data_IF_050137582806
#
_entry.id   IF_050137582806
#
_cell.length_a   1.000
_cell.length_b   1.000
_cell.length_c   1.000
_cell.angle_alpha   90.00
_cell.angle_beta   90.00
_cell.angle_gamma   90.00
#
_symmetry.space_group_name_H-M   'P 1'
#
loop_
_entity.id
_entity.type
_entity.pdbx_description
1 polymer ?
#
# COMPACT_ATOMS: atom_id res chain seq x y z
N UNK A 1 -13.81 45.30 -105.98
CA UNK A 1 -14.33 46.93 -105.32
C UNK A 1 -13.99 46.63 -103.72
N UNK A 2 -13.16 45.18 -103.46
CA UNK A 2 -12.51 45.40 -101.51
C UNK A 2 -11.55 45.34 -101.26
N UNK A 3 -10.54 45.21 -102.21
CA UNK A 3 -8.89 45.44 -102.14
C UNK A 3 -8.52 46.64 -101.81
N UNK A 4 -9.48 47.56 -101.63
CA UNK A 4 -8.99 48.83 -100.97
C UNK A 4 -8.77 49.02 -99.73
N UNK A 5 -9.97 48.02 -98.77
CA UNK A 5 -10.50 48.06 -97.45
C UNK A 5 -9.09 48.02 -96.47
N UNK A 6 -9.03 48.80 -95.44
CA UNK A 6 -7.96 48.95 -94.11
C UNK A 6 -8.33 47.11 -93.50
N UNK A 7 -7.17 46.65 -92.95
CA UNK A 7 -7.15 45.76 -92.82
C UNK A 7 -7.30 45.56 -91.10
N UNK A 8 -8.53 44.51 -91.04
CA UNK A 8 -8.42 44.73 -89.19
C UNK A 8 -7.28 44.29 -88.44
N UNK A 9 -6.94 44.91 -87.53
CA UNK A 9 -6.19 44.85 -86.58
C UNK A 9 -6.07 43.84 -85.47
N UNK A 10 -5.69 42.79 -85.44
CA UNK A 10 -5.90 41.60 -84.85
C UNK A 10 -4.92 40.91 -83.65
N UNK A 11 -5.05 41.12 -82.51
CA UNK A 11 -4.14 40.87 -81.27
C UNK A 11 -3.27 39.31 -81.26
N UNK A 12 -4.38 38.60 -81.94
CA UNK A 12 -4.21 37.21 -81.75
C UNK A 12 -4.18 36.53 -83.29
N UNK A 13 -3.89 37.61 -84.22
CA UNK A 13 -4.03 36.41 -85.49
C UNK A 13 -5.50 37.16 -86.54
N UNK A 14 -5.51 36.49 -87.55
CA UNK A 14 -6.73 36.78 -88.18
C UNK A 14 -7.78 35.32 -88.72
N UNK A 15 -8.78 35.39 -88.55
CA UNK A 15 -9.32 34.20 -88.85
C UNK A 15 -10.24 33.73 -90.02
N UNK A 16 -10.07 35.11 -90.83
CA UNK A 16 -11.08 35.25 -92.03
C UNK A 16 -10.49 36.18 -92.86
N UNK A 17 -9.98 35.99 -94.24
CA UNK A 17 -9.89 36.65 -95.26
C UNK A 17 -10.81 36.98 -96.15
N UNK A 18 -10.75 38.12 -96.87
CA UNK A 18 -11.29 38.16 -98.45
C UNK A 18 -10.74 37.88 -99.35
N UNK A 19 -11.69 37.31 -101.05
CA UNK A 19 -10.46 37.57 -102.11
C UNK A 19 -9.34 38.18 -102.45
N UNK A 20 -8.92 39.12 -101.86
CA UNK A 20 -7.83 40.14 -101.13
C UNK A 20 -6.89 39.68 -100.75
N UNK A 21 -7.21 38.94 -99.54
CA UNK A 21 -6.19 38.54 -99.12
C UNK A 21 -6.29 39.36 -97.40
N UNK A 22 -7.06 40.06 -97.46
CA UNK A 22 -7.20 41.37 -96.64
C UNK A 22 -8.09 40.72 -94.63
N UNK A 23 -7.77 40.73 -94.23
CA UNK A 23 -8.34 40.38 -92.78
C UNK A 23 -9.27 40.98 -92.39
N UNK A 24 -10.53 39.95 -92.39
CA UNK A 24 -11.61 40.66 -92.13
C UNK A 24 -12.56 40.46 -90.88
N UNK A 25 -11.88 39.57 -90.20
CA UNK A 25 -12.29 38.74 -88.69
C UNK A 25 -11.16 38.48 -87.82
N UNK A 26 -11.03 38.93 -86.30
CA UNK A 26 -9.80 38.57 -86.02
C UNK A 26 -10.23 36.77 -85.20
N UNK A 27 -8.93 36.23 -85.03
CA UNK A 27 -8.95 34.64 -84.09
C UNK A 27 -9.02 35.60 -82.94
N UNK A 28 -10.39 34.86 -81.61
CA UNK A 28 -10.44 35.11 -80.82
C UNK A 28 -9.18 34.47 -79.85
N UNK A 29 -8.71 35.05 -78.59
CA UNK A 29 -7.98 34.60 -77.42
C UNK A 29 -7.72 33.02 -77.34
N UNK A 30 -6.58 32.32 -77.93
CA UNK A 30 -6.77 31.06 -77.30
C UNK A 30 -6.53 30.89 -76.11
N UNK A 31 -6.50 31.66 -75.19
CA UNK A 31 -6.13 31.70 -73.52
C UNK A 31 -7.70 31.14 -73.18
N UNK A 32 -8.83 31.87 -73.79
CA UNK A 32 -10.25 31.55 -73.78
C UNK A 32 -10.52 30.19 -74.04
N UNK A 33 -10.02 29.34 -75.30
CA UNK A 33 -10.38 28.25 -75.56
C UNK A 33 -10.28 26.94 -74.16
N UNK A 34 -9.97 27.13 -73.69
CA UNK A 34 -9.64 26.27 -72.10
C UNK A 34 -10.68 25.94 -71.25
N UNK A 35 -10.70 24.72 -70.27
CA UNK A 35 -11.84 24.84 -69.82
C UNK A 35 -11.05 25.12 -68.21
N UNK A 36 -11.43 25.69 -67.20
CA UNK A 36 -11.51 26.18 -65.94
C UNK A 36 -10.71 24.72 -64.85
N UNK A 37 -9.16 24.79 -64.54
CA UNK A 37 -9.25 24.12 -63.49
C UNK A 37 -10.37 23.92 -62.22
N UNK A 38 -10.31 23.12 -62.06
CA UNK A 38 -11.57 22.68 -61.21
C UNK A 38 -10.64 22.49 -59.34
N UNK A 39 -10.97 23.21 -58.57
CA UNK A 39 -10.04 23.15 -57.58
C UNK A 39 -10.87 22.88 -56.07
N UNK A 40 -11.03 22.04 -55.29
CA UNK A 40 -11.34 22.33 -54.80
C UNK A 40 -11.45 23.16 -52.52
N UNK A 41 -10.44 23.73 -53.21
CA UNK A 41 -10.06 25.25 -52.22
C UNK A 41 -9.92 26.13 -52.54
N UNK A 42 -10.57 26.34 -54.11
CA UNK A 42 -10.78 27.73 -55.21
C UNK A 42 -9.71 27.49 -55.70
N UNK A 43 -9.43 28.84 -56.76
CA UNK A 43 -8.13 29.60 -57.70
C UNK A 43 -7.40 30.24 -56.74
N UNK A 44 -6.17 29.98 -57.26
CA UNK A 44 -4.95 30.87 -56.52
C UNK A 44 -4.26 31.64 -58.01
N UNK A 45 -4.61 31.20 -59.25
CA UNK A 45 -4.57 32.22 -60.39
C UNK A 45 -4.89 32.08 -61.63
N UNK A 46 -5.28 32.85 -62.19
CA UNK A 46 -6.78 33.38 -63.90
C UNK A 46 -5.50 33.43 -64.72
N UNK A 47 -6.32 33.04 -65.24
CA UNK A 47 -5.25 33.81 -66.93
C UNK A 47 -6.35 34.96 -67.48
N UNK A 48 -5.78 35.62 -69.05
CA UNK A 48 -5.97 37.11 -68.90
C UNK A 48 -7.87 36.66 -69.50
N UNK A 49 -8.71 35.63 -69.53
CA UNK A 49 -9.74 35.57 -69.75
C UNK A 49 -10.71 35.07 -68.50
N UNK A 50 -9.69 34.90 -67.07
CA UNK A 50 -10.14 34.88 -66.04
C UNK A 50 -10.45 33.13 -65.78
N UNK A 51 -9.76 32.51 -66.61
CA UNK A 51 -9.79 30.76 -66.37
C UNK A 51 -8.72 30.09 -64.91
N UNK A 52 -8.96 29.41 -64.51
CA UNK A 52 -7.90 29.17 -63.59
C UNK A 52 -7.14 28.01 -63.90
N UNK A 53 -5.85 28.81 -63.87
CA UNK A 53 -4.56 27.91 -64.07
C UNK A 53 -3.99 27.49 -62.77
N UNK A 54 -3.80 27.50 -61.47
CA UNK A 54 -3.52 27.32 -60.47
C UNK A 54 -5.00 27.04 -59.51
N UNK A 55 -4.98 25.99 -58.41
CA UNK A 55 -5.71 25.73 -57.36
C UNK A 55 -4.39 26.53 -56.12
N UNK A 56 -5.52 26.76 -55.29
CA UNK A 56 -4.73 26.90 -53.73
C UNK A 56 -4.69 25.72 -52.54
N UNK A 57 -3.28 25.89 -52.17
CA UNK A 57 -3.25 24.62 -51.36
C UNK A 57 -4.52 24.56 -50.18
N UNK A 58 -5.31 23.40 -50.07
CA UNK A 58 -5.98 23.55 -48.65
C UNK A 58 -5.58 23.77 -47.20
N UNK A 59 -6.03 24.19 -46.41
CA UNK A 59 -5.37 24.41 -45.23
C UNK A 59 -5.35 22.76 -44.93
N UNK A 60 -4.50 22.36 -43.54
CA UNK A 60 -4.93 20.70 -43.16
C UNK A 60 -5.89 20.48 -42.81
N UNK A 61 -6.40 19.87 -43.00
CA UNK A 61 -7.80 19.23 -42.13
C UNK A 61 -7.39 19.27 -40.46
N UNK A 62 -8.36 19.68 -39.73
CA UNK A 62 -8.08 19.48 -38.40
C UNK A 62 -8.07 17.84 -38.01
N UNK A 63 -7.32 17.30 -37.70
CA UNK A 63 -7.27 15.74 -37.06
C UNK A 63 -8.17 15.20 -36.46
N UNK A 64 -9.23 16.53 -35.62
CA UNK A 64 -9.98 16.12 -34.78
C UNK A 64 -11.36 16.39 -35.50
N UNK A 65 -11.74 16.93 -36.96
CA UNK A 65 -12.57 17.01 -37.07
C UNK A 65 -13.29 15.77 -37.49
N UNK A 66 -14.22 15.39 -37.24
CA UNK A 66 -15.52 14.12 -36.83
C UNK A 66 -15.40 13.63 -35.76
N UNK A 67 -14.27 13.30 -34.81
CA UNK A 67 -14.17 12.84 -33.65
C UNK A 67 -14.51 12.71 -32.89
N UNK A 68 -15.22 12.02 -31.85
CA UNK A 68 -16.52 12.62 -30.67
C UNK A 68 -15.66 11.76 -29.31
N UNK A 69 -14.73 12.18 -28.44
CA UNK A 69 -14.16 11.44 -27.73
C UNK A 69 -15.32 11.34 -26.49
N UNK A 70 -15.12 10.16 -25.52
CA UNK A 70 -15.73 10.12 -24.73
C UNK A 70 -15.84 11.26 -23.17
N UNK A 71 -16.52 11.42 -22.20
CA UNK A 71 -16.72 11.71 -21.33
C UNK A 71 -15.20 12.39 -20.45
N UNK A 72 -15.03 13.47 -20.07
CA UNK A 72 -13.54 13.91 -19.59
C UNK A 72 -12.49 13.20 -20.42
N UNK A 73 -12.68 12.98 -21.96
CA UNK A 73 -11.39 13.41 -22.49
C UNK A 73 -11.52 14.37 -23.72
N UNK A 74 -10.45 14.77 -24.55
CA UNK A 74 -10.40 15.83 -25.56
C UNK A 74 -9.52 15.03 -26.70
N UNK A 75 -9.58 15.39 -27.92
CA UNK A 75 -9.16 15.24 -29.04
C UNK A 75 -8.00 16.03 -29.23
N UNK A 76 -6.80 15.32 -29.77
CA UNK A 76 -5.53 16.18 -29.82
C UNK A 76 -4.82 15.04 -31.06
N UNK A 77 -4.42 15.97 -32.27
CA UNK A 77 -3.73 14.76 -33.41
C UNK A 77 -4.94 13.91 -34.07
N UNK A 78 -5.78 13.96 -33.54
CA UNK A 78 -7.04 12.55 -34.74
C UNK A 78 -7.23 11.80 -33.12
N UNK A 79 -6.48 11.76 -32.42
CA UNK A 79 -6.46 10.46 -31.02
C UNK A 79 -6.93 11.27 -29.52
N UNK A 80 -8.15 10.63 -29.37
CA UNK A 80 -8.81 11.07 -27.27
C UNK A 80 -7.53 10.92 -26.55
N UNK A 81 -7.47 11.70 -25.61
CA UNK A 81 -6.78 11.51 -24.25
C UNK A 81 -7.54 12.08 -23.38
N UNK A 82 -7.61 10.99 -21.95
CA UNK A 82 -8.48 11.38 -20.92
C UNK A 82 -7.76 13.04 -20.20
N UNK A 83 -8.54 13.85 -19.59
CA UNK A 83 -8.23 15.06 -18.90
C UNK A 83 -7.29 14.64 -17.91
N UNK A 84 -6.66 16.04 -17.56
CA UNK A 84 -5.44 15.73 -16.26
C UNK A 84 -5.95 15.42 -15.30
N UNK A 85 -6.10 14.18 -14.38
CA UNK A 85 -6.95 13.85 -13.10
C UNK A 85 -7.84 12.89 -13.65
N UNK A 86 -7.91 12.44 -14.93
CA UNK A 86 -8.46 10.81 -15.47
C UNK A 86 -8.00 9.86 -16.13
N UNK A 87 -8.73 9.02 -15.82
CA UNK A 87 -7.78 7.63 -16.43
C UNK A 87 -8.85 6.71 -16.95
N UNK A 88 -8.47 5.64 -18.41
CA UNK A 88 -9.53 4.94 -18.48
C UNK A 88 -9.22 4.86 -19.86
N UNK A 89 -10.23 4.23 -20.43
CA UNK A 89 -10.72 4.39 -21.69
C UNK A 89 -11.32 6.25 -22.67
N UNK A 90 -10.11 6.85 -23.53
CA UNK A 90 -10.87 8.29 -24.09
C UNK A 90 -11.80 8.11 -25.06
N UNK A 91 -12.02 7.11 -25.88
CA UNK A 91 -12.82 6.83 -26.55
C UNK A 91 -14.46 6.56 -26.06
N UNK A 92 -14.33 6.28 -25.14
CA UNK A 92 -15.51 5.21 -24.02
C UNK A 92 -16.13 6.39 -22.81
N UNK A 93 -15.08 6.84 -22.41
CA UNK A 93 -15.04 7.83 -21.18
C UNK A 93 -14.04 7.54 -20.33
N UNK A 94 -13.72 9.00 -19.81
CA UNK A 94 -12.39 8.86 -18.67
C UNK A 94 -13.17 8.62 -16.93
N UNK A 95 -12.68 7.94 -16.47
CA UNK A 95 -12.74 8.26 -14.58
C UNK A 95 -11.95 9.00 -14.09
N UNK A 96 -12.61 9.49 -12.95
CA UNK A 96 -11.54 10.67 -12.25
C UNK A 96 -10.51 9.17 -11.93
N UNK A 97 -9.44 9.95 -11.63
CA UNK A 97 -8.43 8.84 -10.80
C UNK A 97 -8.44 9.51 -9.30
N UNK A 98 -8.33 8.35 -8.67
CA UNK A 98 -9.25 8.20 -7.20
C UNK A 98 -7.61 9.06 -6.48
N UNK A 99 -7.87 10.55 -5.94
CA UNK A 99 -6.85 10.62 -4.91
C UNK A 99 -6.69 9.76 -3.51
N UNK A 100 -7.25 9.31 -3.73
CA UNK A 100 -7.08 8.23 -2.13
C UNK A 100 -6.60 6.88 -2.62
N UNK A 101 -5.15 7.10 -1.80
CA UNK A 101 -4.22 6.35 -2.46
C UNK A 101 -3.99 4.68 -1.98
N UNK A 102 -5.71 4.57 -0.82
CA UNK A 102 -5.80 3.48 -0.11
C UNK A 102 -7.05 2.88 -1.29
N UNK A 103 -7.18 3.42 -2.33
CA UNK A 103 -8.13 2.70 -3.03
C UNK A 103 -7.95 1.57 -4.20
N UNK A 104 -8.31 0.14 -3.64
CA UNK A 104 -7.65 -0.97 -3.91
C UNK A 104 -6.96 -1.63 -3.00
N UNK A 105 -6.32 -1.09 -2.17
CA UNK A 105 -4.84 -1.65 -1.85
C UNK A 105 -6.19 -2.33 -0.38
N UNK A 106 -5.74 -3.70 -0.48
CA UNK A 106 -6.04 -4.81 0.75
C UNK A 106 -4.84 -5.12 1.12
N UNK A 107 -4.90 -4.89 2.62
CA UNK A 107 -4.11 -5.19 3.65
C UNK A 107 -4.23 -6.70 4.30
N UNK A 108 -3.36 -7.12 4.54
CA UNK A 108 -3.63 -8.68 5.47
C UNK A 108 -2.91 -8.15 6.59
N UNK A 109 -3.16 -9.76 7.57
CA UNK A 109 -2.40 -9.36 9.08
C UNK A 109 -2.58 -8.55 9.86
N UNK A 110 -4.14 -7.73 9.71
CA UNK A 110 -4.85 -7.04 10.69
C UNK A 110 -3.67 -5.46 10.38
N UNK A 111 -3.19 -4.61 9.10
CA UNK A 111 -2.99 -4.10 9.10
C UNK A 111 -4.18 -3.09 8.62
N UNK A 112 -4.03 -1.80 8.62
CA UNK A 112 -4.66 -0.60 7.65
C UNK A 112 -3.65 -0.12 6.53
N UNK A 113 -4.68 0.46 5.69
CA UNK A 113 -3.94 1.14 4.48
C UNK A 113 -4.13 2.46 5.30
N UNK A 114 -2.31 3.05 5.23
CA UNK A 114 -2.24 4.66 5.43
C UNK A 114 -1.59 5.23 4.56
N UNK A 115 -2.12 6.24 3.40
CA UNK A 115 -1.53 6.75 2.16
C UNK A 115 -0.89 5.65 1.42
N UNK A 116 -1.88 4.98 1.24
CA UNK A 116 -1.31 3.98 -0.12
C UNK A 116 -0.48 3.04 0.50
N UNK A 117 -0.08 2.71 1.49
CA UNK A 117 0.94 1.58 2.14
C UNK A 117 0.11 0.90 3.65
N UNK A 118 0.29 -0.43 3.47
CA UNK A 118 -0.11 -1.00 4.99
C UNK A 118 0.43 -1.14 5.96
N UNK A 119 -0.05 -0.26 7.27
CA UNK A 119 0.62 0.01 8.39
C UNK A 119 -0.20 -0.94 9.47
N UNK A 120 0.73 -1.33 10.60
CA UNK A 120 0.14 -1.30 11.63
C UNK A 120 -0.53 -0.25 12.41
N UNK A 121 -1.91 -0.32 13.09
CA UNK A 121 -2.66 0.77 13.73
C UNK A 121 -2.28 1.26 14.75
N UNK A 122 -2.66 1.80 15.32
CA UNK A 122 -2.15 2.74 16.61
C UNK A 122 -2.35 1.71 17.71
N UNK A 123 -0.65 1.81 18.90
CA UNK A 123 -1.00 0.63 19.81
C UNK A 123 -0.50 -0.77 19.07
N UNK A 124 -0.13 -0.80 17.80
CA UNK A 124 0.24 -2.46 17.50
C UNK A 124 1.72 -1.82 16.95
N UNK A 125 2.60 -3.46 16.71
CA UNK A 125 3.74 -3.41 15.89
C UNK A 125 3.58 -4.30 15.32
N UNK A 126 4.64 -4.01 13.86
CA UNK A 126 4.40 -5.50 12.72
C UNK A 126 5.46 -7.12 13.65
N UNK A 127 5.21 -7.59 13.72
CA UNK A 127 5.77 -9.27 13.75
C UNK A 127 5.37 -10.13 13.11
N UNK A 128 6.31 -10.62 12.19
CA UNK A 128 6.32 -11.78 11.30
C UNK A 128 4.86 -11.28 10.57
N UNK A 129 4.66 -10.37 9.82
CA UNK A 129 3.65 -10.04 8.64
C UNK A 129 2.30 -9.77 9.65
N UNK A 130 2.15 -9.82 10.86
CA UNK A 130 0.82 -9.54 11.51
C UNK A 130 1.27 -8.48 12.33
N UNK A 131 0.11 -7.97 12.48
CA UNK A 131 0.06 -6.81 13.75
C UNK A 131 -0.47 -7.21 15.36
N UNK A 132 0.50 -7.29 15.88
CA UNK A 132 0.66 -7.74 17.45
C UNK A 132 0.50 -6.22 18.49
N UNK A 133 0.37 -6.12 19.69
CA UNK A 133 0.05 -5.49 20.47
C UNK A 133 1.30 -4.84 21.08
N UNK A 134 2.12 -3.60 20.75
CA UNK A 134 2.78 -3.19 21.16
C UNK A 134 3.51 -3.18 22.45
N UNK A 135 2.66 -4.12 23.22
CA UNK A 135 2.85 -4.95 24.82
C UNK A 135 3.22 -6.39 24.50
N UNK A 136 3.31 -7.00 23.61
CA UNK A 136 3.24 -8.56 23.27
C UNK A 136 5.03 -8.66 22.77
N UNK A 137 5.20 -10.27 22.73
CA UNK A 137 6.84 -10.21 22.48
C UNK A 137 6.72 -10.51 21.57
N UNK A 138 7.27 -10.59 19.87
CA UNK A 138 7.06 -11.30 18.55
C UNK A 138 7.75 -12.43 19.35
N UNK A 139 7.19 -13.54 18.52
CA UNK A 139 7.88 -15.34 18.58
C UNK A 139 8.00 -15.13 20.46
N UNK A 140 7.76 -14.67 21.54
CA UNK A 140 7.43 -15.05 22.47
C UNK A 140 9.29 -14.70 23.54
N UNK A 141 8.96 -15.10 24.30
CA UNK A 141 10.36 -15.19 25.52
C UNK A 141 10.93 -16.30 25.97
N UNK A 142 12.13 -17.06 25.64
CA UNK A 142 12.31 -18.29 25.98
C UNK A 142 12.74 -18.17 27.47
N UNK A 143 12.70 -19.00 28.48
CA UNK A 143 13.18 -19.61 29.72
C UNK A 143 14.24 -18.96 29.93
N UNK A 144 14.80 -17.61 30.96
CA UNK A 144 14.16 -17.52 31.92
C UNK A 144 13.88 -16.09 31.62
N UNK A 145 13.42 -15.25 30.74
CA UNK A 145 12.39 -14.51 30.30
C UNK A 145 11.63 -15.05 29.90
N UNK A 146 10.54 -13.91 30.30
CA UNK A 146 9.12 -13.46 30.26
C UNK A 146 8.76 -12.11 29.43
N UNK A 147 7.88 -12.28 29.41
CA UNK A 147 7.12 -10.51 28.58
C UNK A 147 6.84 -9.44 28.96
N UNK A 148 7.55 -8.85 29.49
CA UNK A 148 6.65 -7.29 29.72
C UNK A 148 6.51 -6.06 29.35
N UNK A 149 5.44 -5.77 28.50
CA UNK A 149 5.43 -4.38 28.08
C UNK A 149 6.32 -4.58 26.61
N UNK A 150 6.21 -5.67 25.55
CA UNK A 150 6.86 -5.79 24.49
C UNK A 150 8.46 -6.43 24.75
N UNK A 151 8.98 -6.30 26.14
CA UNK A 151 10.31 -6.62 25.86
C UNK A 151 10.46 -7.82 26.92
N UNK A 152 11.45 -9.06 26.45
CA UNK A 152 11.74 -9.93 27.45
C UNK A 152 12.50 -9.43 28.41
N UNK A 153 11.76 -9.64 29.62
CA UNK A 153 12.28 -8.72 30.90
C UNK A 153 13.08 -10.58 31.17
N UNK A 154 13.99 -10.67 32.35
CA UNK A 154 14.45 -11.57 33.05
C UNK A 154 13.37 -11.63 34.82
N UNK A 155 13.06 -13.30 35.22
CA UNK A 155 12.79 -13.48 35.96
C UNK A 155 13.72 -13.78 37.10
N UNK A 156 14.44 -12.15 38.12
CA UNK A 156 14.54 -12.54 39.31
C UNK A 156 13.73 -12.58 40.34
N UNK A 157 13.81 -13.80 40.63
CA UNK A 157 13.07 -15.23 41.42
C UNK A 157 13.73 -14.49 42.43
N UNK A 158 13.38 -14.06 43.81
CA UNK A 158 14.28 -14.69 45.07
C UNK A 158 13.97 -15.38 46.22
N UNK A 159 14.60 -16.38 46.87
CA UNK A 159 13.79 -17.62 47.74
C UNK A 159 13.11 -16.92 48.99
N UNK A 160 12.36 -17.43 49.56
CA UNK A 160 11.39 -16.63 50.47
C UNK A 160 12.47 -16.82 51.98
N UNK A 161 11.97 -15.95 53.05
CA UNK A 161 12.85 -16.16 53.98
C UNK A 161 13.14 -17.33 54.83
N UNK A 162 14.23 -17.23 55.29
CA UNK A 162 14.81 -18.35 55.32
C UNK A 162 15.47 -19.57 54.66
N UNK A 163 15.47 -19.35 53.40
CA UNK A 163 15.80 -20.26 52.38
C UNK A 163 17.41 -19.56 51.63
N UNK A 164 18.26 -20.41 51.17
CA UNK A 164 18.83 -20.22 50.55
C UNK A 164 19.03 -20.66 48.81
N UNK A 165 19.36 -19.88 47.81
CA UNK A 165 19.02 -20.01 46.79
C UNK A 165 20.31 -21.24 46.46
N UNK A 166 20.37 -22.52 45.50
CA UNK A 166 20.65 -23.44 44.94
C UNK A 166 20.66 -23.34 43.85
N UNK A 167 20.46 -23.02 42.92
CA UNK A 167 20.40 -22.59 41.82
C UNK A 167 19.78 -21.72 41.07
N UNK A 168 20.56 -20.84 40.06
CA UNK A 168 20.35 -20.04 39.35
C UNK A 168 20.18 -19.82 38.07
N UNK A 169 19.14 -18.94 36.86
CA UNK A 169 18.90 -19.14 35.89
C UNK A 169 20.41 -18.37 35.18
N UNK A 170 20.22 -18.04 33.99
CA UNK A 170 21.19 -17.53 33.39
C UNK A 170 21.21 -15.58 33.68
N UNK A 171 20.18 -15.41 34.29
CA UNK A 171 20.03 -14.15 34.46
C UNK A 171 20.31 -13.82 36.42
N UNK A 172 20.21 -14.52 37.18
CA UNK A 172 20.97 -14.35 38.52
C UNK A 172 19.98 -14.46 39.40
N UNK A 173 18.26 -15.15 38.69
CA UNK A 173 17.51 -15.15 39.38
C UNK A 173 17.39 -16.79 39.67
N UNK A 174 16.75 -16.93 40.79
CA UNK A 174 16.89 -18.02 41.87
C UNK A 174 15.60 -19.02 41.35
N UNK A 175 16.18 -20.31 40.80
CA UNK A 175 15.50 -21.40 40.14
C UNK A 175 15.02 -22.65 41.11
N UNK A 176 15.74 -22.84 42.01
CA UNK A 176 15.47 -24.03 43.07
C UNK A 176 16.00 -23.01 44.60
N UNK A 177 15.52 -23.37 45.40
CA UNK A 177 15.55 -23.13 47.20
C UNK A 177 15.20 -24.14 48.17
N UNK A 178 16.35 -23.89 49.00
CA UNK A 178 16.82 -24.83 49.97
C UNK A 178 16.49 -24.10 51.42
N UNK A 179 16.45 -25.13 52.39
CA UNK A 179 16.64 -25.12 53.91
C UNK A 179 18.17 -24.83 54.00
N UNK A 180 18.95 -23.97 54.81
CA UNK A 180 20.07 -24.33 54.69
C UNK A 180 20.93 -25.52 55.69
N UNK A 181 21.35 -26.49 55.16
CA UNK A 181 21.56 -27.68 56.27
C UNK A 181 22.15 -27.31 57.52
N UNK A 182 21.88 -27.72 58.60
CA UNK A 182 22.40 -27.51 60.10
C UNK A 182 21.70 -26.46 60.75
N UNK A 183 20.92 -25.85 60.83
CA UNK A 183 19.56 -24.44 61.67
C UNK A 183 18.94 -25.49 62.03
N UNK A 184 18.64 -25.40 63.48
CA UNK A 184 17.50 -26.13 64.18
C UNK A 184 16.51 -24.48 64.72
N UNK A 185 15.40 -24.43 63.79
CA UNK A 185 14.53 -23.45 65.07
C UNK A 185 13.94 -23.81 65.64
N UNK A 186 13.97 -23.17 67.09
CA UNK A 186 13.57 -23.19 68.41
C UNK A 186 11.79 -22.47 68.04
N UNK A 187 11.66 -22.12 66.91
CA UNK A 187 9.91 -21.98 67.07
C UNK A 187 9.38 -22.33 66.07
N UNK A 188 8.54 -23.16 65.20
CA UNK A 188 8.14 -23.79 64.44
C UNK A 188 7.12 -22.71 63.93
N UNK A 189 6.67 -21.70 64.26
CA UNK A 189 5.99 -20.26 63.92
C UNK A 189 6.81 -20.23 62.77
N UNK A 190 8.31 -19.67 63.05
CA UNK A 190 8.94 -18.67 62.05
C UNK A 190 9.46 -19.84 60.60
N UNK A 191 9.46 -20.62 60.44
CA UNK A 191 9.86 -21.52 59.27
C UNK A 191 8.71 -22.17 58.54
N UNK A 192 7.70 -21.84 58.93
CA UNK A 192 6.81 -22.19 57.79
C UNK A 192 5.84 -21.42 57.02
N UNK A 193 6.21 -19.40 57.94
CA UNK A 193 5.19 -18.47 57.03
C UNK A 193 3.90 -18.38 57.56
N UNK A 194 3.40 -19.10 58.82
CA UNK A 194 1.87 -19.34 59.07
C UNK A 194 1.61 -17.79 59.83
N UNK A 195 0.71 -17.27 58.68
CA UNK A 195 0.28 -15.72 59.55
C UNK A 195 -0.93 -16.52 60.69
N UNK A 196 -0.90 -15.61 62.10
CA UNK A 196 -1.57 -16.04 62.93
C UNK A 196 -2.99 -16.41 62.72
N UNK A 197 -3.22 -17.73 63.83
CA UNK A 197 -4.56 -17.08 65.20
C UNK A 197 -4.89 -19.02 65.06
N UNK A 198 -3.83 -20.05 65.46
CA UNK A 198 -4.08 -21.89 65.36
C UNK A 198 -3.30 -22.48 66.41
N UNK A 199 -1.67 -21.93 66.44
CA UNK A 199 -0.88 -23.14 66.87
C UNK A 199 -0.77 -22.80 68.62
N UNK A 200 -1.66 -23.75 69.33
CA UNK A 200 -1.31 -23.88 70.58
C UNK A 200 -0.07 -24.55 70.83
N UNK A 201 1.42 -23.79 71.86
CA UNK A 201 2.16 -24.35 71.91
C UNK A 201 3.09 -25.61 72.16
N UNK A 202 3.55 -25.86 71.34
CA UNK A 202 3.98 -27.17 71.42
C UNK A 202 5.33 -27.32 71.53
N UNK A 203 5.69 -27.38 72.95
CA UNK A 203 7.22 -27.97 73.03
C UNK A 203 8.15 -29.60 72.76
N UNK A 204 8.23 -29.73 71.40
CA UNK A 204 8.54 -30.77 70.96
C UNK A 204 10.13 -30.71 70.66
N UNK A 205 11.10 -31.44 71.69
CA UNK A 205 12.62 -31.60 70.97
C UNK A 205 12.58 -32.74 70.25
N UNK A 206 13.31 -32.50 69.18
CA UNK A 206 14.13 -33.50 68.22
C UNK A 206 15.78 -33.80 68.57
N UNK A 207 15.66 -35.15 69.21
CA UNK A 207 16.92 -35.32 69.65
C UNK A 207 17.73 -35.87 68.11
N UNK A 208 18.05 -35.99 67.24
CA UNK A 208 19.48 -35.78 66.64
C UNK A 208 18.90 -37.04 65.53
N UNK A 209 19.70 -36.44 64.18
CA UNK A 209 19.42 -37.30 62.58
C UNK A 209 20.75 -38.00 62.50
N UNK A 210 19.81 -38.96 62.26
CA UNK A 210 21.18 -39.60 60.62
C UNK A 210 20.28 -40.59 60.17
N UNK A 211 20.56 -39.89 58.38
CA UNK A 211 20.17 -40.07 56.95
C UNK A 211 18.38 -40.37 56.75
N UNK A 212 17.30 -39.65 57.46
CA UNK A 212 16.84 -39.10 56.85
C UNK A 212 15.52 -39.79 56.23
N UNK A 213 15.29 -41.10 56.94
CA UNK A 213 14.29 -42.14 56.99
C UNK A 213 13.58 -41.87 58.69
N UNK A 214 12.45 -41.43 58.72
CA UNK A 214 12.05 -41.59 59.87
C UNK A 214 11.07 -42.81 60.23
N UNK A 215 11.43 -43.69 60.89
CA UNK A 215 10.79 -45.00 61.57
C UNK A 215 10.32 -45.13 62.93
N UNK A 216 9.26 -44.67 63.12
CA UNK A 216 8.91 -45.31 64.36
C UNK A 216 8.43 -44.46 65.40
N UNK A 217 7.84 -43.55 65.55
CA UNK A 217 7.54 -43.00 67.03
C UNK A 217 6.14 -42.14 67.17
N UNK A 218 5.04 -43.32 66.88
CA UNK A 218 3.13 -42.75 67.00
C UNK A 218 3.14 -41.79 66.61
N UNK A 219 2.85 -41.66 65.49
CA UNK A 219 1.97 -40.39 64.86
C UNK A 219 0.41 -40.67 65.20
N UNK A 220 -0.37 -39.76 66.41
CA UNK A 220 -1.29 -39.18 66.24
C UNK A 220 -1.67 -38.50 64.86
N UNK A 221 -2.69 -38.68 64.09
CA UNK A 221 -3.00 -38.27 62.99
C UNK A 221 -3.34 -36.86 62.82
N UNK A 222 -2.90 -35.61 62.05
CA UNK A 222 -3.65 -34.84 61.91
C UNK A 222 -4.66 -34.81 60.92
N UNK A 223 -5.73 -35.23 61.70
CA UNK A 223 -6.66 -35.52 60.99
C UNK A 223 -7.33 -33.89 60.63
N UNK A 224 -7.07 -33.04 58.87
CA UNK A 224 -7.43 -32.35 58.06
C UNK A 224 -8.78 -32.26 58.00
N UNK A 225 -9.67 -32.03 59.50
CA UNK A 225 -11.07 -32.04 59.09
C UNK A 225 -11.55 -31.02 59.50
N UNK A 226 -10.47 -29.33 60.20
CA UNK A 226 -11.29 -28.61 60.74
C UNK A 226 -10.64 -26.66 59.80
N UNK A 227 -9.61 -26.89 59.42
CA UNK A 227 -9.26 -26.05 58.43
C UNK A 227 -8.96 -25.94 57.02
N UNK A 228 -10.24 -25.33 56.38
CA UNK A 228 -10.68 -24.91 54.87
C UNK A 228 -9.16 -24.76 53.68
N UNK A 229 -8.08 -25.39 54.12
CA UNK A 229 -7.23 -25.62 52.91
C UNK A 229 -7.72 -26.12 51.92
N UNK A 230 -8.16 -25.66 50.80
CA UNK A 230 -8.26 -26.22 49.55
C UNK A 230 -7.06 -26.29 49.19
N UNK A 231 -6.60 -27.33 48.65
CA UNK A 231 -5.34 -27.91 47.56
C UNK A 231 -4.05 -27.38 47.73
N UNK A 232 -3.37 -28.27 47.70
CA UNK A 232 -1.94 -28.48 47.21
C UNK A 232 -0.84 -29.03 47.52
N UNK A 233 -0.27 -30.16 47.36
CA UNK A 233 1.28 -30.67 47.52
C UNK A 233 2.02 -30.49 48.83
N UNK A 234 2.20 -31.55 49.67
CA UNK A 234 2.79 -31.98 50.59
C UNK A 234 4.33 -31.66 50.74
N UNK A 235 4.91 -31.02 49.85
CA UNK A 235 6.56 -30.93 49.82
C UNK A 235 6.85 -29.61 50.25
N UNK A 236 7.92 -29.79 51.02
CA UNK A 236 8.05 -28.23 52.09
C UNK A 236 7.47 -27.87 52.85
N UNK A 237 7.11 -28.41 54.16
CA UNK A 237 7.29 -27.35 55.75
C UNK A 237 8.55 -27.41 55.53
N UNK A 238 9.54 -26.83 55.91
CA UNK A 238 10.39 -26.23 57.25
C UNK A 238 9.24 -25.97 57.89
#
# INVERSE_FOLDING_TARGET
PDCSATAVSCDYGCASTNSCGICTSCSGNPDCNVSDKSCDCGCSSTNSCGKCTSCKSCPPSDPCSGISCGANAYCSGGSCYCNSGYTGNANSGCTAVSKDPCKGVSCSGGKVCSNGSCVCPSGKKECNGSCISTSECCGGCTSPYYCYNGTCTCSNKSCGKGQVCTATNSCGGCTACACPSGKYWDDIREACGCQESGCESYRGRCSQTHNGVCIGGTLQRCTFKDFGCSSYNLEYCC
#
